data_IF_149871368533
#
_entry.id   IF_149871368533
#
_cell.length_a   1.000
_cell.length_b   1.000
_cell.length_c   1.000
_cell.angle_alpha   90.00
_cell.angle_beta   90.00
_cell.angle_gamma   90.00
#
_symmetry.space_group_name_H-M   'P 1'
#
loop_
_entity.id
_entity.type
_entity.pdbx_description
1 polymer ?
#
# COMPACT_ATOMS: atom_id res chain seq x y z
N UNK A 1 75.12 32.91 5.69
CA UNK A 1 74.66 32.65 4.72
C UNK A 1 74.33 31.17 4.34
N UNK A 2 73.06 31.60 4.52
CA UNK A 2 72.24 31.47 3.01
C UNK A 2 72.10 29.62 2.67
N UNK A 3 70.84 29.12 2.84
CA UNK A 3 69.45 28.82 2.21
C UNK A 3 68.83 27.70 3.15
N UNK A 4 67.40 28.39 2.53
CA UNK A 4 66.54 27.48 2.91
C UNK A 4 65.57 28.29 2.04
N UNK A 5 64.38 27.73 1.11
CA UNK A 5 63.83 25.89 1.76
C UNK A 5 63.59 25.58 -0.06
N UNK A 6 63.43 24.41 0.14
CA UNK A 6 63.34 23.77 -1.56
C UNK A 6 61.97 23.11 -1.55
N UNK A 7 60.65 23.88 -0.54
CA UNK A 7 59.52 22.54 0.05
C UNK A 7 58.48 23.51 -0.73
N UNK A 8 58.48 24.41 -1.60
CA UNK A 8 57.47 25.00 -2.30
C UNK A 8 56.64 24.95 -3.34
N UNK A 9 57.55 24.10 -4.17
CA UNK A 9 56.94 23.35 -5.48
C UNK A 9 56.34 22.29 -5.65
N UNK A 10 56.29 21.42 -4.63
CA UNK A 10 55.56 19.91 -4.49
C UNK A 10 53.88 20.42 -4.35
N UNK A 11 54.00 21.44 -3.78
CA UNK A 11 52.39 21.77 -3.10
C UNK A 11 51.49 22.24 -4.15
N UNK A 12 51.90 23.01 -5.29
CA UNK A 12 51.13 24.07 -6.03
C UNK A 12 50.50 22.33 -7.44
N UNK A 13 51.40 21.69 -7.24
CA UNK A 13 51.14 21.14 -8.72
C UNK A 13 49.77 19.78 -8.27
N UNK A 14 49.77 19.52 -6.49
CA UNK A 14 48.05 18.53 -6.78
C UNK A 14 47.19 19.70 -6.19
N UNK A 15 47.03 20.88 -6.19
CA UNK A 15 45.61 21.99 -6.25
C UNK A 15 45.17 22.71 -7.31
N UNK A 16 45.91 22.46 -8.73
CA UNK A 16 45.74 22.88 -9.86
C UNK A 16 45.02 21.91 -10.52
N UNK A 17 45.13 20.58 -10.08
CA UNK A 17 44.50 19.44 -10.65
C UNK A 17 42.87 19.28 -10.34
N UNK A 18 42.70 19.74 -9.20
CA UNK A 18 41.25 19.70 -8.58
C UNK A 18 40.11 20.98 -9.47
N UNK A 19 40.52 21.43 -10.03
CA UNK A 19 39.71 22.82 -10.51
C UNK A 19 39.12 22.44 -11.87
N UNK A 20 38.88 21.20 -12.45
CA UNK A 20 38.47 20.71 -14.06
C UNK A 20 37.38 20.39 -14.14
N UNK A 21 36.40 19.19 -13.63
CA UNK A 21 35.78 18.92 -13.44
C UNK A 21 34.54 18.75 -12.49
N UNK A 22 34.11 20.10 -11.97
CA UNK A 22 32.57 19.72 -11.42
C UNK A 22 31.67 19.81 -12.92
N UNK A 23 30.73 18.60 -12.36
CA UNK A 23 29.86 18.50 -13.58
C UNK A 23 29.17 19.27 -13.83
N UNK A 24 28.82 20.24 -14.18
CA UNK A 24 27.68 21.47 -14.17
C UNK A 24 26.57 20.73 -14.08
N UNK A 25 25.89 21.02 -12.53
CA UNK A 25 24.49 20.66 -11.82
C UNK A 25 23.83 21.44 -12.57
N UNK A 26 23.01 20.85 -14.05
CA UNK A 26 21.83 21.31 -14.30
C UNK A 26 20.70 21.15 -13.44
N UNK A 27 20.56 22.27 -13.07
CA UNK A 27 19.06 22.27 -12.12
C UNK A 27 17.91 21.66 -12.81
N UNK A 28 17.98 19.89 -12.94
CA UNK A 28 16.73 19.87 -13.86
C UNK A 28 15.20 20.18 -12.61
N UNK A 29 14.73 21.03 -13.45
CA UNK A 29 13.35 21.87 -12.63
C UNK A 29 12.20 20.36 -12.78
N UNK A 30 12.41 19.85 -13.94
CA UNK A 30 11.43 18.78 -14.91
C UNK A 30 11.65 17.55 -14.07
N UNK A 31 12.51 17.28 -13.33
CA UNK A 31 12.86 16.04 -12.22
C UNK A 31 11.43 15.97 -11.31
N UNK A 32 11.16 16.70 -10.31
CA UNK A 32 9.88 16.54 -8.77
C UNK A 32 8.43 16.11 -9.92
N UNK A 33 8.31 16.74 -11.06
CA UNK A 33 6.58 16.45 -11.12
C UNK A 33 6.88 14.71 -11.25
N UNK A 34 8.02 14.17 -12.20
CA UNK A 34 8.37 12.83 -12.52
C UNK A 34 8.22 11.93 -11.50
N UNK A 35 9.56 12.43 -11.03
CA UNK A 35 9.85 12.00 -9.41
C UNK A 35 8.49 11.46 -8.71
N UNK A 36 7.52 12.75 -8.45
CA UNK A 36 6.14 12.48 -7.45
C UNK A 36 5.37 11.96 -8.41
N UNK A 37 5.68 11.26 -9.49
CA UNK A 37 4.27 10.60 -10.67
C UNK A 37 4.87 8.91 -10.26
N UNK A 38 6.36 8.65 -9.96
CA UNK A 38 6.56 7.82 -9.85
C UNK A 38 6.64 7.14 -8.49
N UNK A 39 6.99 7.76 -7.63
CA UNK A 39 6.59 7.53 -6.05
C UNK A 39 4.86 7.29 -5.91
N UNK A 40 3.62 8.51 -6.56
CA UNK A 40 2.57 8.00 -6.53
C UNK A 40 1.85 6.62 -7.25
N UNK A 41 2.65 6.45 -8.27
CA UNK A 41 2.26 4.94 -8.66
C UNK A 41 2.78 3.86 -8.01
N UNK A 42 4.11 4.01 -7.36
CA UNK A 42 4.35 2.83 -6.68
C UNK A 42 3.59 2.72 -5.17
N UNK A 43 3.79 3.75 -4.42
CA UNK A 43 2.23 3.53 -3.67
C UNK A 43 0.88 3.08 -3.43
N UNK A 44 0.60 3.57 -4.96
CA UNK A 44 -0.77 3.35 -5.19
C UNK A 44 -0.78 1.44 -5.65
N UNK A 45 0.39 0.81 -6.42
CA UNK A 45 0.66 -0.23 -6.62
C UNK A 45 0.51 -1.13 -5.28
N UNK A 46 1.24 -0.93 -4.43
CA UNK A 46 1.59 -1.30 -2.95
C UNK A 46 0.22 -1.40 -2.31
N UNK A 47 -0.53 -0.16 -2.07
CA UNK A 47 -1.79 0.08 -1.57
C UNK A 47 -3.27 -0.72 -2.23
N UNK A 48 -2.62 -0.97 -4.08
CA UNK A 48 -3.80 -1.98 -4.82
C UNK A 48 -3.00 -3.52 -4.18
N UNK A 49 -2.06 -3.26 -4.25
CA UNK A 49 -1.16 -5.24 -3.77
C UNK A 49 -1.82 -5.73 -2.18
N UNK A 50 -1.95 -4.66 -1.23
CA UNK A 50 -2.25 -4.68 -0.02
C UNK A 50 -4.08 -4.70 0.32
N UNK A 51 -4.68 -4.17 -0.67
CA UNK A 51 -6.22 -3.86 -0.70
C UNK A 51 -7.03 -5.08 -1.50
N UNK A 52 -6.44 -5.78 -2.17
CA UNK A 52 -6.78 -6.75 -3.08
C UNK A 52 -6.58 -8.32 -1.81
N UNK A 53 -4.83 -8.21 -1.80
CA UNK A 53 -5.23 -8.89 -0.56
C UNK A 53 -5.99 -9.73 0.41
N UNK A 54 -6.14 -8.33 1.25
CA UNK A 54 -7.12 -8.22 2.39
C UNK A 54 -8.63 -8.74 1.93
N UNK A 55 -8.99 -8.12 0.60
CA UNK A 55 -10.27 -8.36 -0.38
C UNK A 55 -10.37 -10.15 -0.75
N UNK A 56 -9.39 -10.70 -0.67
CA UNK A 56 -9.77 -11.93 -1.07
C UNK A 56 -9.58 -12.81 0.24
N UNK A 57 -8.69 -12.05 1.12
CA UNK A 57 -8.56 -12.92 2.45
C UNK A 57 -10.17 -12.62 2.91
N UNK A 58 -10.84 -11.33 3.41
CA UNK A 58 -12.21 -11.23 3.35
C UNK A 58 -13.29 -11.78 2.87
N UNK A 59 -13.28 -12.34 1.59
CA UNK A 59 -14.23 -13.45 0.53
C UNK A 59 -13.96 -14.81 1.34
N UNK A 60 -12.72 -14.86 1.19
CA UNK A 60 -12.31 -16.11 1.94
C UNK A 60 -13.09 -16.68 3.39
N UNK A 61 -12.79 -15.58 4.10
CA UNK A 61 -13.60 -15.64 5.68
C UNK A 61 -14.68 -15.58 5.63
N UNK A 62 -15.56 -14.78 4.84
CA UNK A 62 -17.06 -14.68 4.36
C UNK A 62 -17.53 -16.38 3.83
N UNK A 63 -16.63 -17.21 3.15
CA UNK A 63 -17.06 -18.07 2.37
C UNK A 63 -16.74 -18.89 3.56
N UNK A 64 -15.93 -19.68 4.30
CA UNK A 64 -16.10 -20.26 4.90
C UNK A 64 -17.05 -20.05 6.31
N UNK A 65 -17.74 -19.20 6.44
CA UNK A 65 -18.71 -18.33 7.54
C UNK A 65 -19.66 -19.16 7.11
N UNK A 66 -20.16 -19.00 5.42
CA UNK A 66 -21.85 -19.74 4.74
C UNK A 66 -21.13 -21.43 4.54
N UNK A 67 -20.19 -21.90 4.51
CA UNK A 67 -19.62 -23.72 4.94
C UNK A 67 -19.56 -23.62 6.14
N UNK A 68 -19.11 -23.25 7.26
CA UNK A 68 -19.38 -23.82 8.68
C UNK A 68 -21.24 -23.34 9.07
N UNK A 69 -21.85 -22.32 8.69
CA UNK A 69 -22.77 -22.62 8.75
C UNK A 69 -23.96 -23.49 8.06
N UNK A 70 -23.59 -23.78 6.72
CA UNK A 70 -23.87 -25.12 6.20
C UNK A 70 -23.63 -26.40 5.93
N UNK A 71 -22.61 -26.82 7.48
CA UNK A 71 -21.90 -28.10 7.74
C UNK A 71 -20.80 -28.43 7.44
N UNK A 72 -20.20 -27.41 6.51
CA UNK A 72 -19.04 -27.92 5.81
C UNK A 72 -18.97 -28.23 4.76
N UNK A 73 -20.22 -28.06 4.06
CA UNK A 73 -20.87 -28.25 2.92
C UNK A 73 -21.59 -27.49 1.81
N UNK A 74 -21.13 -27.94 0.40
CA UNK A 74 -21.19 -26.89 -0.84
C UNK A 74 -22.92 -26.41 -0.74
N UNK A 75 -23.05 -27.78 -0.47
CA UNK A 75 -24.84 -27.74 -0.77
C UNK A 75 -25.72 -26.95 0.44
N UNK A 76 -25.34 -27.19 1.80
CA UNK A 76 -25.45 -26.24 3.14
C UNK A 76 -25.19 -24.72 3.13
N UNK A 77 -24.39 -24.42 2.00
CA UNK A 77 -23.58 -22.79 2.32
C UNK A 77 -24.82 -21.99 1.30
N UNK A 78 -25.03 -23.09 0.24
CA UNK A 78 -25.88 -22.97 -0.62
C UNK A 78 -27.37 -23.04 -0.43
N UNK A 79 -27.95 -23.52 0.22
CA UNK A 79 -29.35 -23.22 1.02
C UNK A 79 -29.30 -21.89 1.96
N UNK A 80 -28.29 -21.53 2.72
CA UNK A 80 -28.22 -20.17 3.32
C UNK A 80 -28.26 -18.82 2.64
N UNK A 81 -27.55 -19.08 1.70
CA UNK A 81 -27.39 -17.97 0.47
C UNK A 81 -28.96 -17.57 -0.02
N UNK A 82 -29.83 -19.09 -0.52
CA UNK A 82 -30.64 -19.37 -1.11
C UNK A 82 -32.03 -18.14 0.01
N UNK A 83 -31.75 -18.54 1.70
CA UNK A 83 -32.50 -18.17 2.61
C UNK A 83 -32.30 -16.32 2.44
N UNK A 84 -31.05 -16.01 2.41
CA UNK A 84 -30.59 -14.96 2.64
C UNK A 84 -31.15 -13.82 1.24
N UNK A 85 -31.17 -14.20 0.08
CA UNK A 85 -31.88 -13.70 -0.93
C UNK A 85 -33.29 -13.80 -1.04
N UNK A 86 -34.13 -14.77 -0.62
CA UNK A 86 -35.32 -14.94 -0.82
C UNK A 86 -36.16 -14.18 0.41
N UNK A 87 -35.08 -14.01 1.89
CA UNK A 87 -35.75 -13.04 2.34
C UNK A 87 -35.53 -11.71 1.99
N UNK A 88 -34.54 -11.19 1.18
CA UNK A 88 -34.08 -9.85 0.96
C UNK A 88 -35.08 -9.56 -0.18
N UNK A 89 -35.46 -9.87 -0.94
CA UNK A 89 -36.45 -9.93 -2.78
C UNK A 89 -38.13 -9.67 -2.07
N UNK A 90 -38.23 -10.45 -0.73
CA UNK A 90 -39.56 -10.38 0.36
C UNK A 90 -39.52 -9.28 0.73
N UNK A 91 -38.18 -8.69 0.82
CA UNK A 91 -38.89 -7.56 2.21
C UNK A 91 -38.76 -6.03 0.85
N UNK A 92 -39.96 -5.15 1.52
CA UNK A 92 -40.38 -4.14 1.16
C UNK A 92 -39.00 -3.38 1.05
N UNK A 93 -38.72 -1.52 0.28
CA UNK A 93 -37.74 -0.57 -0.10
C UNK A 93 -37.12 -0.30 0.91
N UNK A 94 -38.02 0.04 1.80
CA UNK A 94 -37.46 0.24 3.46
C UNK A 94 -36.66 0.07 4.01
N UNK A 95 -37.06 -1.67 3.73
CA UNK A 95 -36.55 -3.05 4.76
C UNK A 95 -35.42 -3.55 4.16
N UNK A 96 -35.07 -3.04 2.61
CA UNK A 96 -34.26 -4.06 2.15
C UNK A 96 -32.68 -2.60 2.68
N UNK A 97 -33.36 -1.38 2.55
CA UNK A 97 -31.72 -0.49 3.08
C UNK A 97 -31.38 -0.76 4.02
N UNK A 98 -32.21 -1.41 5.22
CA UNK A 98 -31.55 -1.61 6.82
C UNK A 98 -30.81 -2.81 6.73
N UNK A 99 -31.58 -3.53 5.63
CA UNK A 99 -30.91 -5.10 5.33
C UNK A 99 -29.30 -4.67 4.78
N UNK A 100 -29.36 -4.00 3.75
CA UNK A 100 -27.91 -3.48 2.95
C UNK A 100 -27.08 -3.17 3.97
N UNK A 101 -27.52 -1.95 5.31
CA UNK A 101 -26.46 -1.48 6.17
C UNK A 101 -26.08 -2.33 7.14
N UNK A 102 -26.71 -4.03 7.37
CA UNK A 102 -26.37 -4.80 8.25
C UNK A 102 -25.35 -6.09 7.32
N UNK A 103 -25.47 -5.53 5.79
CA UNK A 103 -24.99 -6.41 5.10
C UNK A 103 -23.24 -6.12 4.90
N UNK A 104 -23.82 -4.41 5.13
CA UNK A 104 -22.54 -3.96 4.37
C UNK A 104 -21.39 -3.78 5.93
N UNK A 105 -22.19 -3.27 6.87
CA UNK A 105 -21.55 -3.15 8.61
C UNK A 105 -20.81 -4.58 8.41
N UNK A 106 -21.18 -5.50 8.21
CA UNK A 106 -20.87 -6.96 8.34
C UNK A 106 -19.77 -7.13 7.47
N UNK A 107 -19.52 -6.96 6.36
CA UNK A 107 -18.41 -6.93 5.19
C UNK A 107 -17.31 -5.95 5.74
N UNK A 108 -17.69 -4.85 6.14
CA UNK A 108 -16.65 -3.72 6.67
C UNK A 108 -15.92 -4.35 7.91
N UNK A 109 -16.84 -4.56 9.10
CA UNK A 109 -16.03 -5.38 9.92
C UNK A 109 -15.27 -6.38 9.43
N UNK A 110 -15.60 -7.28 8.99
CA UNK A 110 -14.46 -8.41 8.47
C UNK A 110 -13.04 -7.98 7.62
N UNK A 111 -13.41 -7.26 7.08
CA UNK A 111 -12.19 -6.25 6.14
C UNK A 111 -11.84 -5.34 7.17
N UNK A 112 -12.30 -4.18 8.33
CA UNK A 112 -10.85 -3.66 9.08
C UNK A 112 -10.45 -5.05 9.56
N UNK A 113 -10.88 -5.81 10.35
CA UNK A 113 -10.38 -7.32 11.14
C UNK A 113 -9.46 -7.27 10.09
N UNK A 114 -9.13 -8.08 8.68
CA UNK A 114 -8.17 -8.67 8.30
C UNK A 114 -7.02 -7.21 7.61
N UNK A 115 -7.35 -6.03 7.71
CA UNK A 115 -6.71 -5.05 7.36
C UNK A 115 -5.73 -4.61 8.91
N UNK A 116 -6.61 -4.72 9.58
CA UNK A 116 -6.16 -4.66 11.05
C UNK A 116 -4.74 -5.56 11.60
N UNK A 117 -5.52 -6.90 11.52
CA UNK A 117 -3.87 -7.82 11.60
C UNK A 117 -3.22 -7.36 10.68
N UNK A 118 -2.78 -6.82 9.79
CA UNK A 118 -1.85 -6.68 9.18
C UNK A 118 -1.31 -5.17 8.12
N UNK A 119 -1.45 -4.31 9.54
CA UNK A 119 -0.88 -2.98 10.28
C UNK A 119 0.24 -2.85 9.72
N UNK A 120 1.30 -4.21 10.14
CA UNK A 120 2.56 -3.76 9.85
C UNK A 120 3.54 -3.17 8.68
N UNK A 121 3.12 -3.31 7.54
CA UNK A 121 3.27 -2.68 5.97
C UNK A 121 2.83 -1.20 6.27
N UNK A 122 1.74 -0.87 6.83
CA UNK A 122 1.47 0.60 6.81
C UNK A 122 2.09 1.89 7.33
N UNK A 123 3.00 0.77 8.61
CA UNK A 123 4.02 1.55 9.63
C UNK A 123 5.43 1.72 9.07
N UNK A 124 5.87 0.67 8.09
CA UNK A 124 6.93 0.73 7.39
C UNK A 124 6.90 1.90 6.22
N UNK A 125 6.03 2.14 6.09
CA UNK A 125 5.71 3.22 4.65
C UNK A 125 5.66 4.21 5.07
N UNK A 126 5.05 4.69 6.29
CA UNK A 126 4.96 6.37 6.98
C UNK A 126 6.62 5.92 7.88
N UNK A 127 7.78 5.20 7.85
CA UNK A 127 8.75 5.54 8.35
C UNK A 127 10.03 5.71 7.30
N UNK A 128 9.67 5.36 6.39
CA UNK A 128 10.57 5.73 4.75
C UNK A 128 10.12 6.98 4.41
N UNK A 129 9.52 8.10 4.81
CA UNK A 129 9.28 9.27 4.48
C UNK A 129 9.57 10.44 5.76
N UNK A 130 10.08 9.87 6.59
CA UNK A 130 10.55 10.75 7.63
C UNK A 130 12.25 10.50 7.27
#
# INVERSE_FOLDING_TARGET
>A
MTIAPAQASLDLEGSFDRAHTRPAATCDVRRPARELGGAALAVALRLSGWLTVNALVTLGCLTLLFLAIGGFSVSGAMVQLANLSTRYVAADAARQTEFNTILLVGCTLFFCGTAFFRRAPLARALEEIK
#
